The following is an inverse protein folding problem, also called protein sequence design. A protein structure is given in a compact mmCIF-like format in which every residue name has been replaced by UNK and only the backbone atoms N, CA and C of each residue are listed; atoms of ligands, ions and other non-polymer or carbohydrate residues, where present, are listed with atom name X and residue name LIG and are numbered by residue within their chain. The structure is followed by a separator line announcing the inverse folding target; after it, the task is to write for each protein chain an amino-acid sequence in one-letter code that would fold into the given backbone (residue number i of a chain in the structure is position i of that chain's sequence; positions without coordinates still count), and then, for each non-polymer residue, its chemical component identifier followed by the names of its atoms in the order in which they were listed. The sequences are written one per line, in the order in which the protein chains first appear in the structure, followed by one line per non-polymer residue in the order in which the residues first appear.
data_IF_301699098112
#
_entry.id   IF_301699098112
#
_cell.length_a   1.000
_cell.length_b   1.000
_cell.length_c   1.000
_cell.angle_alpha   90.00
_cell.angle_beta   90.00
_cell.angle_gamma   90.00
#
_symmetry.space_group_name_H-M   'P 1'
#
loop_
_entity.id
_entity.type
_entity.pdbx_description
1 polymer ?
#
# COMPACT_ATOMS: atom_id res chain seq x y z
N UNK A 1 8.14 -22.34 -18.92
CA UNK A 1 7.16 -21.63 -18.20
C UNK A 1 8.10 -20.27 -16.94
N UNK A 2 7.11 -19.08 -17.12
CA UNK A 2 7.45 -18.29 -16.72
C UNK A 2 7.19 -17.93 -15.42
N UNK A 3 8.10 -17.75 -14.17
CA UNK A 3 7.35 -17.82 -12.74
C UNK A 3 6.33 -16.60 -12.94
N UNK A 4 5.10 -16.97 -12.58
CA UNK A 4 4.00 -16.55 -11.38
C UNK A 4 4.37 -14.93 -10.90
N UNK A 5 4.40 -13.89 -10.83
CA UNK A 5 4.85 -12.93 -10.07
C UNK A 5 3.31 -12.66 -9.10
N UNK A 6 3.44 -12.68 -8.25
CA UNK A 6 2.12 -11.94 -7.41
C UNK A 6 2.31 -10.57 -7.23
N UNK A 7 1.48 -9.80 -6.90
CA UNK A 7 1.67 -8.27 -6.82
C UNK A 7 0.22 -8.50 -6.15
N UNK A 8 0.38 -7.11 -5.01
CA UNK A 8 -0.59 -7.48 -3.71
C UNK A 8 -0.35 -6.08 -3.49
N UNK A 9 -1.81 -5.32 -3.86
CA UNK A 9 -2.14 -4.38 -3.86
C UNK A 9 -3.35 -3.74 -2.38
N UNK A 10 -2.72 -3.42 -1.29
CA UNK A 10 -3.88 -2.88 -0.16
C UNK A 10 -4.60 -1.77 -0.30
N UNK A 11 -5.61 -2.38 -0.37
CA UNK A 11 -7.00 -1.48 -0.80
C UNK A 11 -7.82 -0.93 0.39
N UNK A 12 -8.33 0.14 0.90
CA UNK A 12 -9.11 0.08 2.46
C UNK A 12 -9.97 1.47 1.98
N UNK A 13 -11.16 1.47 2.66
CA UNK A 13 -12.20 2.41 2.69
C UNK A 13 -11.39 3.62 2.91
N UNK A 14 -11.90 4.71 1.75
CA UNK A 14 -11.20 6.02 1.66
C UNK A 14 -10.05 6.13 0.75
N UNK A 15 -9.63 4.54 -0.31
CA UNK A 15 -8.19 5.03 -0.72
C UNK A 15 -8.20 5.98 -1.96
N UNK A 16 -7.03 6.49 -2.47
CA UNK A 16 -6.98 6.94 -3.30
C UNK A 16 -7.42 6.52 -4.56
N UNK A 17 -8.59 6.13 -5.61
CA UNK A 17 -8.35 5.29 -6.80
C UNK A 17 -7.32 5.26 -7.69
N UNK A 18 -7.07 6.74 -8.00
CA UNK A 18 -6.02 6.84 -9.03
C UNK A 18 -4.90 6.16 -8.63
N UNK A 19 -4.25 6.22 -7.23
CA UNK A 19 -3.15 5.24 -7.06
C UNK A 19 -3.40 4.22 -6.74
N UNK A 20 -4.49 3.24 -6.71
CA UNK A 20 -4.81 1.73 -6.85
C UNK A 20 -4.89 1.95 -9.06
N UNK A 21 -5.67 2.10 -9.31
CA UNK A 21 -5.92 1.89 -10.63
C UNK A 21 -4.42 2.53 -11.68
N UNK A 22 -3.75 3.04 -11.61
CA UNK A 22 -2.88 3.49 -12.41
C UNK A 22 -1.82 2.44 -12.02
N UNK A 23 -1.32 2.29 -10.97
CA UNK A 23 -0.26 1.61 -10.98
C UNK A 23 -0.74 -0.09 -11.10
N UNK A 24 -1.76 -0.21 -10.92
CA UNK A 24 -2.69 -1.29 -11.39
C UNK A 24 -2.53 -1.91 -12.81
N UNK A 25 -3.02 -1.02 -13.81
CA UNK A 25 -2.75 -0.91 -14.93
C UNK A 25 -1.38 -1.20 -15.73
N UNK A 26 -0.69 -0.46 -14.76
CA UNK A 26 1.08 -1.15 -15.10
C UNK A 26 1.43 -1.76 -14.90
N UNK A 27 1.19 -2.22 -13.68
CA UNK A 27 1.95 -3.57 -13.14
C UNK A 27 1.27 -5.12 -13.35
N UNK A 28 -0.20 -4.86 -13.99
CA UNK A 28 -0.64 -5.96 -15.01
C UNK A 28 -0.52 -6.21 -15.91
N UNK A 29 0.08 -5.36 -16.49
CA UNK A 29 0.67 -5.35 -18.10
C UNK A 29 1.59 -6.64 -18.47
N UNK A 30 2.40 -7.03 -17.91
CA UNK A 30 3.43 -8.29 -17.97
C UNK A 30 2.48 -9.74 -17.90
N UNK A 31 2.53 -10.70 -19.01
CA UNK A 31 1.42 -11.84 -18.62
C UNK A 31 1.58 -12.65 -17.36
N UNK A 32 3.07 -12.60 -17.18
CA UNK A 32 3.40 -13.44 -15.42
C UNK A 32 2.32 -12.72 -14.34
N UNK A 33 2.21 -11.24 -14.77
CA UNK A 33 1.21 -11.06 -13.40
C UNK A 33 0.03 -11.36 -12.79
N UNK A 34 -0.35 -11.85 -11.32
CA UNK A 34 -0.89 -12.00 -11.07
C UNK A 34 -1.82 -10.92 -9.64
N UNK A 35 -2.52 -10.46 -9.74
CA UNK A 35 -2.69 -9.21 -8.85
C UNK A 35 -4.02 -9.66 -8.28
N UNK A 36 -3.60 -9.03 -6.47
CA UNK A 36 -4.65 -9.57 -5.64
C UNK A 36 -4.74 -8.20 -5.07
N UNK A 37 -5.93 -7.82 -4.77
CA UNK A 37 -6.58 -6.56 -4.20
C UNK A 37 -6.71 -7.10 -2.59
N UNK A 38 -6.08 -6.67 -1.70
CA UNK A 38 -6.20 -6.99 -0.04
C UNK A 38 -6.52 -6.36 0.83
N UNK A 39 -7.70 -6.61 1.43
CA UNK A 39 -8.42 -6.28 2.29
C UNK A 39 -8.93 -7.39 3.28
N UNK A 40 -9.27 -6.94 4.37
CA UNK A 40 -9.81 -7.71 5.93
C UNK A 40 -10.36 -8.83 5.32
N UNK A 41 -11.75 -8.23 4.86
CA UNK A 41 -12.78 -8.81 4.32
C UNK A 41 -12.95 -8.89 2.89
N UNK A 42 -13.91 -9.77 2.82
CA UNK A 42 -14.32 -9.41 0.64
C UNK A 42 -14.65 -8.61 0.44
N UNK A 43 -15.64 -8.12 1.31
CA UNK A 43 -16.86 -6.89 1.18
C UNK A 43 -16.27 -5.32 0.35
N UNK A 44 -16.91 -5.25 -0.19
CA UNK A 44 -16.75 -3.92 -1.16
C UNK A 44 -16.07 -2.62 -0.32
N UNK A 45 -14.93 -2.24 -0.46
CA UNK A 45 -14.62 -0.75 -0.19
C UNK A 45 -14.49 0.16 -0.96
N UNK A 46 -15.21 1.38 -0.69
CA UNK A 46 -15.65 2.95 -1.40
C UNK A 46 -14.34 3.50 -1.17
N UNK A 47 -13.97 4.20 -2.64
CA UNK A 47 -12.67 4.87 -2.42
C UNK A 47 -12.86 6.27 -1.90
N UNK A 48 -12.24 7.24 -1.97
CA UNK A 48 -12.35 8.69 -1.56
C UNK A 48 -13.39 9.46 -2.85
N UNK A 49 -13.43 9.05 -3.88
CA UNK A 49 -14.24 9.51 -5.03
C UNK A 49 -15.33 8.97 -5.24
N UNK A 50 -16.00 8.08 -4.32
CA UNK A 50 -17.08 7.04 -4.16
C UNK A 50 -16.70 5.64 -5.00
N UNK A 51 -15.72 5.58 -6.11
CA UNK A 51 -15.60 4.10 -6.92
C UNK A 51 -15.52 3.00 -5.88
N UNK A 52 -16.19 1.99 -5.93
CA UNK A 52 -16.61 0.94 -5.68
C UNK A 52 -15.25 0.02 -5.89
N UNK A 53 -14.60 -0.82 -4.97
CA UNK A 53 -13.89 -1.65 -5.26
C UNK A 53 -14.28 -3.32 -4.41
N UNK A 54 -14.01 -3.93 -5.45
CA UNK A 54 -13.91 -5.59 -4.36
C UNK A 54 -12.56 -6.02 -4.76
N UNK A 55 -12.12 -5.98 -3.19
CA UNK A 55 -11.11 -6.87 -2.75
C UNK A 55 -11.34 -8.98 -3.59
N UNK A 56 -9.82 -9.07 -3.75
CA UNK A 56 -9.87 -10.51 -4.69
C UNK A 56 -9.11 -11.51 -3.09
N UNK A 57 -8.88 -11.32 -2.67
CA UNK A 57 -8.66 -12.08 -1.33
C UNK A 57 -8.68 -10.96 -0.31
N UNK A 58 -8.58 -12.01 0.98
CA UNK A 58 -8.30 -11.33 2.46
C UNK A 58 -6.61 -11.37 3.18
N UNK A 59 -6.58 -10.33 3.73
CA UNK A 59 -5.15 -10.39 4.65
C UNK A 59 -5.33 -12.19 5.15
N UNK A 60 -5.73 -12.57 5.52
CA UNK A 60 -5.40 -13.77 6.34
C UNK A 60 -5.42 -15.15 5.07
N UNK A 61 -5.50 -14.67 3.82
CA UNK A 61 -5.85 -15.82 2.87
C UNK A 61 -5.02 -15.67 1.85
N UNK A 62 -3.70 -14.18 1.67
CA UNK A 62 -3.33 -13.59 0.31
C UNK A 62 -2.35 -14.57 0.78
N UNK A 63 -1.57 -14.85 -0.73
CA UNK A 63 -0.50 -15.55 -1.40
C UNK A 63 0.72 -14.73 -0.71
N UNK A 64 1.64 -15.56 -0.87
CA UNK A 64 2.83 -15.06 -0.68
C UNK A 64 3.11 -13.68 -1.86
N UNK A 65 3.65 -12.95 -1.77
CA UNK A 65 3.70 -11.72 -2.77
C UNK A 65 5.34 -11.17 -3.03
N UNK A 66 5.84 -11.10 -4.62
CA UNK A 66 6.33 -10.71 -4.66
C UNK A 66 6.68 -9.11 -4.73
N UNK A 67 5.70 -8.56 -4.70
CA UNK A 67 5.59 -6.95 -5.06
C UNK A 67 4.53 -6.57 -3.88
N UNK A 68 4.90 -5.85 -3.44
CA UNK A 68 3.30 -5.08 -2.41
C UNK A 68 3.22 -3.50 -2.49
N UNK A 69 2.50 -3.15 -3.08
CA UNK A 69 1.88 -1.61 -3.68
C UNK A 69 0.80 -1.35 -2.10
N UNK A 70 1.19 -0.26 -1.83
CA UNK A 70 0.99 0.68 -0.67
C UNK A 70 -0.16 2.00 -1.57
N UNK A 71 -1.27 2.04 -1.47
CA UNK A 71 -2.14 3.55 -2.24
C UNK A 71 -2.18 4.63 -0.42
N UNK A 72 -2.01 5.69 -1.26
CA UNK A 72 -2.50 6.81 -0.48
C UNK A 72 -4.12 6.69 0.04
N UNK A 73 -4.41 7.42 0.86
CA UNK A 73 -5.81 7.38 1.00
C UNK A 73 -6.14 8.69 1.89
N UNK A 74 -7.75 9.03 2.51
CA UNK A 74 -7.82 10.15 3.08
C UNK A 74 -8.06 9.37 4.55
N UNK A 75 -9.33 10.13 5.94
CA UNK A 75 -9.30 8.97 6.72
C UNK A 75 -8.97 8.13 6.98
N UNK A 76 -9.53 7.20 5.51
CA UNK A 76 -9.25 5.83 5.89
C UNK A 76 -7.88 5.13 6.26
N UNK A 77 -7.09 5.99 5.47
CA UNK A 77 -5.68 5.81 5.83
C UNK A 77 -4.88 6.33 7.17
N UNK A 78 -5.50 6.88 7.95
CA UNK A 78 -5.53 7.27 9.64
C UNK A 78 -6.08 6.53 10.37
N UNK A 79 -6.98 5.71 9.39
CA UNK A 79 -7.54 4.26 10.92
C UNK A 79 -6.87 3.10 10.19
N UNK A 80 -5.63 2.96 9.27
CA UNK A 80 -4.87 1.81 8.56
C UNK A 80 -3.84 2.18 9.41
N UNK A 81 -3.39 3.48 9.52
CA UNK A 81 -2.07 3.67 10.30
C UNK A 81 -2.20 3.47 11.77
N UNK A 82 -3.39 3.38 12.67
CA UNK A 82 -3.65 2.72 13.68
C UNK A 82 -3.97 1.12 13.90
N UNK A 83 -4.05 0.51 13.11
CA UNK A 83 -4.61 -1.35 12.67
C UNK A 83 -3.28 -1.78 12.92
N UNK A 84 -3.40 -2.76 13.85
CA UNK A 84 -2.15 -3.13 14.33
C UNK A 84 -2.56 -4.17 13.25
N UNK A 85 -3.63 -5.45 13.01
CA UNK A 85 -3.67 -6.26 11.84
C UNK A 85 -2.86 -5.89 10.53
N UNK A 86 -3.60 -4.48 10.02
CA UNK A 86 -2.84 -4.11 8.59
C UNK A 86 -1.40 -4.36 8.66
N UNK A 87 -0.80 -3.26 9.73
CA UNK A 87 0.63 -3.17 9.87
C UNK A 87 1.50 -4.01 10.26
N UNK A 88 1.13 -5.14 10.97
CA UNK A 88 1.59 -6.91 10.90
C UNK A 88 1.48 -7.64 9.97
N UNK A 89 0.55 -7.13 9.19
CA UNK A 89 0.24 -7.67 7.78
C UNK A 89 1.80 -7.62 7.04
N UNK A 90 1.35 -6.16 6.61
CA UNK A 90 2.65 -5.43 5.74
C UNK A 90 4.33 -6.20 6.58
N UNK A 91 4.34 -5.88 7.34
CA UNK A 91 5.63 -6.70 8.36
C UNK A 91 5.98 -8.05 7.87
N UNK A 92 5.60 -8.97 7.85
CA UNK A 92 4.74 -10.24 7.77
C UNK A 92 5.13 -10.21 6.27
N UNK A 93 4.55 -9.71 5.47
CA UNK A 93 4.50 -9.96 3.62
C UNK A 93 6.44 -9.46 3.31
N UNK A 94 6.36 -8.13 3.73
CA UNK A 94 7.72 -7.34 3.68
C UNK A 94 9.11 -8.12 3.65
N UNK A 95 9.33 -9.05 4.36
CA UNK A 95 10.43 -10.12 4.84
C UNK A 95 10.60 -11.08 3.95
N UNK A 96 9.44 -11.17 2.98
CA UNK A 96 9.57 -12.48 1.68
C UNK A 96 9.59 -11.50 0.79
N UNK A 97 8.86 -10.57 0.42
CA UNK A 97 8.43 -10.02 -0.75
C UNK A 97 10.04 -8.61 -1.51
N UNK A 98 10.08 -9.02 -2.38
CA UNK A 98 11.06 -8.43 -3.47
C UNK A 98 10.90 -7.25 -3.71
N UNK A 99 9.72 -6.55 -3.58
CA UNK A 99 9.61 -5.27 -3.82
C UNK A 99 8.66 -4.53 -2.75
N UNK A 100 8.48 -3.56 -2.38
CA UNK A 100 7.88 -2.93 -1.47
C UNK A 100 7.61 -1.16 -1.90
N UNK A 101 6.50 -0.83 -2.29
CA UNK A 101 6.36 0.43 -3.33
C UNK A 101 5.08 0.78 -2.75
N UNK A 102 5.26 2.07 -2.43
CA UNK A 102 3.97 2.83 -1.95
C UNK A 102 3.60 4.09 -3.39
N UNK A 103 2.49 4.23 -3.29
CA UNK A 103 2.31 6.04 -4.21
C UNK A 103 1.51 6.96 -3.15
N UNK A 104 1.45 8.38 -3.45
CA UNK A 104 1.16 9.54 -2.64
C UNK A 104 1.58 9.30 -1.11
N UNK A 105 0.32 9.20 -0.20
CA UNK A 105 0.33 9.54 1.14
C UNK A 105 0.74 7.69 1.37
N UNK A 106 0.97 7.01 0.75
CA UNK A 106 0.99 5.33 1.20
C UNK A 106 2.28 5.19 1.86
N UNK A 107 3.27 6.05 1.50
CA UNK A 107 4.57 6.04 2.40
C UNK A 107 4.29 6.64 3.63
N UNK A 108 2.91 6.79 4.17
CA UNK A 108 3.37 6.90 5.81
C UNK A 108 2.90 5.87 6.39
N UNK A 109 1.92 4.94 5.59
CA UNK A 109 1.63 3.78 6.09
C UNK A 109 2.68 2.53 6.53
N UNK A 110 3.69 2.79 5.20
CA UNK A 110 4.81 2.18 5.25
C UNK A 110 5.87 2.33 6.79
N UNK A 111 6.03 3.63 6.72
CA UNK A 111 6.93 4.58 7.95
C UNK A 111 6.35 4.06 9.18
N UNK A 112 5.26 3.84 9.40
CA UNK A 112 4.38 3.39 10.29
C UNK A 112 4.63 2.01 10.78
N UNK A 113 4.31 0.97 10.24
CA UNK A 113 4.84 -0.20 9.46
C UNK A 113 6.39 -0.72 10.04
N UNK A 114 7.43 0.83 9.91
CA UNK A 114 8.81 0.90 10.25
C UNK A 114 9.18 -0.08 8.96
N UNK A 115 8.68 -0.12 8.05
CA UNK A 115 9.51 -0.40 6.58
C UNK A 115 10.41 0.84 6.08
N UNK A 116 10.74 1.46 6.26
CA UNK A 116 11.12 2.79 5.57
C UNK A 116 12.31 3.56 6.70
N UNK A 117 12.27 2.58 7.70
CA UNK A 117 13.76 3.12 8.43
C UNK A 117 15.22 2.55 7.60
N UNK A 118 15.55 3.64 7.78
CA UNK A 118 17.21 4.04 6.84
C UNK A 118 16.80 4.30 5.44
N UNK A 119 15.74 4.44 4.52
CA UNK A 119 15.56 4.11 3.13
C UNK A 119 14.72 5.88 3.26
N UNK A 120 15.17 6.35 2.01
CA UNK A 120 14.35 7.63 1.50
C UNK A 120 13.23 7.48 1.02
N UNK A 121 13.02 8.15 1.49
CA UNK A 121 11.33 8.20 1.14
C UNK A 121 10.63 9.49 1.06
N UNK A 122 9.74 9.67 -0.02
CA UNK A 122 8.98 10.80 -0.61
C UNK A 122 7.37 10.56 -0.32
N UNK A 123 6.68 11.53 -0.52
CA UNK A 123 4.97 11.61 -0.40
C UNK A 123 4.38 12.87 -1.19
N UNK A 124 2.91 12.90 -1.53
CA UNK A 124 2.18 13.89 -1.91
C UNK A 124 2.77 15.36 -1.05
N UNK A 125 3.14 16.06 -1.68
CA UNK A 125 3.79 17.37 -1.01
C UNK A 125 3.05 18.19 0.14
N UNK A 126 1.75 18.49 -0.26
CA UNK A 126 1.06 18.69 1.15
C UNK A 126 0.91 18.22 2.09
N UNK A 127 1.11 16.74 2.52
CA UNK A 127 1.26 15.74 3.50
C UNK A 127 2.43 15.68 4.07
N UNK A 128 3.19 15.81 3.44
CA UNK A 128 4.67 16.04 3.86
C UNK A 128 5.26 17.06 4.61
N UNK A 129 4.03 18.60 4.35
CA UNK A 129 4.58 19.43 4.98
C UNK A 129 3.66 19.76 6.39
N UNK A 130 3.19 18.41 6.91
CA UNK A 130 2.84 18.15 8.37
C UNK A 130 3.61 17.27 9.10
N UNK A 131 4.20 17.84 9.92
CA UNK A 131 4.99 17.28 11.01
C UNK A 131 5.35 15.69 11.04
N UNK A 132 4.60 14.75 10.53
CA UNK A 132 4.37 13.24 10.83
C UNK A 132 5.32 12.43 10.16
N UNK A 133 5.72 12.96 9.07
CA UNK A 133 6.96 12.58 7.99
C UNK A 133 8.38 12.67 9.01
N UNK A 134 8.46 13.88 9.51
CA UNK A 134 10.12 13.95 10.25
C UNK A 134 10.01 13.06 11.47
N UNK A 135 9.19 13.04 11.84
CA UNK A 135 9.36 12.08 13.41
C UNK A 135 9.88 10.43 13.14
N UNK A 136 9.38 9.84 12.00
CA UNK A 136 8.98 8.46 11.46
C UNK A 136 10.12 8.20 10.48
N UNK A 137 10.47 9.16 9.37
CA UNK A 137 11.71 9.13 8.28
C UNK A 137 12.81 10.09 8.79
N UNK A 138 13.93 9.18 9.86
CA UNK A 138 15.14 9.78 10.21
C UNK A 138 16.09 10.31 8.82
N UNK A 139 15.66 10.81 7.29
CA UNK A 139 16.29 10.88 6.45
C UNK A 139 15.90 12.79 5.99
N UNK A 140 16.81 13.37 5.03
CA UNK A 140 16.66 14.69 4.69
C UNK A 140 15.26 14.54 3.39
N UNK A 141 14.33 14.79 3.76
CA UNK A 141 13.64 14.71 2.93
C UNK A 141 14.15 16.06 2.06
N UNK A 142 14.46 16.02 0.88
CA UNK A 142 14.95 17.51 -0.06
C UNK A 142 13.99 18.09 -0.75
N UNK A 143 13.53 18.89 -0.68
CA UNK A 143 12.15 20.27 -1.52
C UNK A 143 12.39 19.67 -2.77
#
# INVERSE_FOLDING_TARGET
MTKQINIGFLIYPDVVQLDVMAAYQVLAFPPSASIHLIWKTLEPVTSNEGLIITPTTTINNCPQLDLICVPGGGIGQVEVMQDREILSFLQQKSKIAKYITSVCTGSLILAKANLLNGYRATCHTKSCLHTTLKSYVKSEVRS
#
